data_IF_611261912990
#
_entry.id   IF_611261912990
#
_cell.length_a   1.000
_cell.length_b   1.000
_cell.length_c   1.000
_cell.angle_alpha   90.00
_cell.angle_beta   90.00
_cell.angle_gamma   90.00
#
_symmetry.space_group_name_H-M   'P 1'
#
loop_
_entity.id
_entity.type
_entity.pdbx_description
1 polymer ?
#
# COMPACT_ATOMS: atom_id res chain seq x y z
N UNK A 1 8.05 0.93 17.59
CA UNK A 1 7.10 0.58 16.23
C UNK A 1 6.07 1.54 16.55
N UNK A 2 5.34 1.69 15.38
CA UNK A 2 4.21 3.24 15.73
C UNK A 2 2.79 2.33 15.35
N UNK A 3 2.11 2.38 15.72
CA UNK A 3 0.82 1.34 16.30
C UNK A 3 0.00 1.28 15.35
N UNK A 4 0.14 2.32 14.56
CA UNK A 4 -0.71 2.27 13.04
C UNK A 4 0.45 3.03 11.92
N UNK A 5 0.57 3.31 10.92
CA UNK A 5 1.10 3.33 9.49
C UNK A 5 0.32 4.34 9.02
N UNK A 6 0.65 5.75 9.22
CA UNK A 6 -0.04 7.37 8.59
C UNK A 6 0.44 7.26 6.96
N UNK A 7 -0.44 7.13 6.75
CA UNK A 7 -0.66 7.17 4.86
C UNK A 7 -1.84 7.54 4.39
N UNK A 8 -1.40 8.50 3.32
CA UNK A 8 -2.76 8.55 2.46
C UNK A 8 -3.01 8.03 1.23
N UNK A 9 -4.15 8.04 0.61
CA UNK A 9 -4.03 6.98 -0.41
C UNK A 9 -5.30 8.42 -0.99
N UNK A 10 -4.60 8.58 -2.62
CA UNK A 10 -5.20 9.75 -3.55
C UNK A 10 -6.06 9.40 -4.77
N UNK A 11 -7.09 8.96 -4.82
CA UNK A 11 -7.72 8.37 -6.40
C UNK A 11 -8.24 9.64 -7.09
N UNK A 12 -8.45 9.01 -8.27
CA UNK A 12 -8.55 10.35 -9.25
C UNK A 12 -10.19 10.95 -8.99
N UNK A 13 -10.23 11.66 -10.05
CA UNK A 13 -11.83 12.78 -10.26
C UNK A 13 -12.18 12.99 -8.85
N UNK A 14 -11.13 13.96 -8.11
CA UNK A 14 -11.55 14.60 -6.53
C UNK A 14 -11.95 13.85 -5.48
N UNK A 15 -12.12 12.65 -5.66
CA UNK A 15 -12.45 12.03 -4.78
C UNK A 15 -11.81 12.06 -3.24
N UNK A 16 -12.26 11.65 -2.23
CA UNK A 16 -11.98 12.27 -0.87
C UNK A 16 -10.77 11.67 -0.48
N UNK A 17 -9.75 11.58 0.16
CA UNK A 17 -8.47 11.22 0.67
C UNK A 17 -9.00 9.91 1.43
N UNK A 18 -8.41 8.72 1.39
CA UNK A 18 -8.67 7.95 1.89
C UNK A 18 -7.16 7.80 2.99
N UNK A 19 -7.81 7.55 4.17
CA UNK A 19 -7.06 7.32 5.70
C UNK A 19 -7.66 6.13 6.46
N UNK A 20 -7.06 5.50 6.21
CA UNK A 20 -7.33 4.03 6.95
C UNK A 20 -6.33 3.68 8.08
N UNK A 21 -6.33 3.38 9.59
CA UNK A 21 -5.77 2.67 10.52
C UNK A 21 -5.17 1.10 9.57
N UNK A 22 -3.67 1.41 9.43
CA UNK A 22 -3.27 0.52 9.20
C UNK A 22 -2.02 0.28 9.81
N UNK A 23 -2.31 -1.67 10.26
CA UNK A 23 -0.98 -2.32 11.32
C UNK A 23 0.30 -2.53 10.45
N UNK A 24 1.33 -2.21 11.21
CA UNK A 24 2.87 -2.44 10.65
C UNK A 24 3.11 -3.94 10.51
N UNK A 25 2.48 -5.01 11.04
CA UNK A 25 2.61 -6.12 11.34
C UNK A 25 1.06 -6.68 11.52
N UNK A 26 1.27 -8.11 10.82
CA UNK A 26 0.03 -8.56 10.78
C UNK A 26 0.15 -10.12 12.33
N UNK A 27 -0.57 -9.76 13.29
CA UNK A 27 0.05 -10.57 14.29
C UNK A 27 -0.91 -11.87 14.31
N UNK A 28 -1.47 -12.10 13.46
CA UNK A 28 -1.93 -13.83 12.80
C UNK A 28 -1.21 -14.08 11.98
N UNK A 29 -0.67 -13.45 11.21
CA UNK A 29 -0.33 -14.20 9.94
C UNK A 29 -0.44 -14.58 8.66
N UNK A 30 -2.25 -14.11 8.91
CA UNK A 30 -3.60 -14.29 7.74
C UNK A 30 -3.24 -13.40 6.66
N UNK A 31 -2.58 -11.83 6.55
CA UNK A 31 -2.72 -10.84 5.93
C UNK A 31 -1.62 -11.09 4.98
N UNK A 32 -0.30 -11.39 5.46
CA UNK A 32 0.65 -10.92 4.87
C UNK A 32 1.05 -12.26 3.45
N UNK A 33 0.72 -11.59 2.59
CA UNK A 33 1.19 -12.70 1.22
C UNK A 33 2.64 -12.87 1.18
N UNK A 34 3.30 -12.56 1.52
CA UNK A 34 4.90 -12.96 1.21
C UNK A 34 5.66 -13.17 2.45
N UNK A 35 5.26 -14.68 3.47
CA UNK A 35 5.66 -15.89 3.86
C UNK A 35 7.11 -15.23 5.15
N UNK A 36 8.21 -14.70 3.62
CA UNK A 36 9.85 -14.52 3.79
C UNK A 36 9.44 -13.67 5.30
N UNK A 37 9.09 -12.61 5.10
CA UNK A 37 8.94 -11.21 5.59
C UNK A 37 8.83 -11.28 7.15
N UNK A 38 8.49 -12.20 8.26
CA UNK A 38 7.79 -12.43 9.67
C UNK A 38 7.02 -11.51 9.85
N UNK A 39 5.73 -11.86 8.98
CA UNK A 39 4.56 -11.29 8.87
C UNK A 39 4.21 -9.82 8.68
N UNK A 40 5.29 -9.22 8.72
CA UNK A 40 5.68 -8.05 7.75
C UNK A 40 4.30 -7.80 6.78
N UNK A 41 3.28 -6.81 6.34
CA UNK A 41 2.60 -5.89 5.39
C UNK A 41 3.33 -5.52 3.91
N UNK A 42 3.13 -5.96 3.00
CA UNK A 42 3.71 -5.00 1.72
C UNK A 42 2.80 -4.27 1.56
N UNK A 43 2.96 -3.28 0.43
CA UNK A 43 2.48 -2.02 -0.06
C UNK A 43 1.18 -2.50 -0.52
N UNK A 44 1.33 -4.33 -1.14
CA UNK A 44 0.20 -4.64 -2.07
C UNK A 44 -1.23 -5.32 -0.84
N UNK A 45 -0.26 -5.91 0.00
CA UNK A 45 -1.02 -6.20 1.16
C UNK A 45 -2.46 -5.26 1.45
N UNK A 46 -1.23 -4.01 2.15
CA UNK A 46 -2.70 -2.56 2.30
C UNK A 46 -3.46 -2.15 1.34
N UNK A 47 -2.56 -2.13 0.12
CA UNK A 47 -3.58 -1.34 -1.25
C UNK A 47 -4.84 -2.70 -0.88
N UNK A 48 -4.46 -4.05 -1.29
CA UNK A 48 -5.65 -5.20 -1.18
C UNK A 48 -6.66 -4.92 -0.70
N UNK A 49 -6.42 -4.54 1.32
CA UNK A 49 -7.16 -4.63 2.28
C UNK A 49 -8.05 -3.27 1.83
N UNK A 50 -7.48 -2.00 1.46
CA UNK A 50 -7.93 -0.60 1.58
C UNK A 50 -9.25 -0.72 -0.01
N UNK A 51 -8.60 -0.96 -1.13
CA UNK A 51 -8.72 -1.12 -2.32
C UNK A 51 -8.98 -1.90 -3.09
N UNK A 52 -9.95 -3.21 -2.48
CA UNK A 52 -9.86 -4.53 -2.88
C UNK A 52 -10.64 -4.56 -4.78
N UNK A 53 -11.00 -3.75 -4.87
CA UNK A 53 -11.67 -3.91 -6.22
C UNK A 53 -10.36 -3.30 -7.19
N UNK A 54 -10.13 -2.12 -6.79
CA UNK A 54 -8.56 -1.65 -7.72
C UNK A 54 -7.62 -2.91 -7.53
N UNK A 55 -6.67 -3.56 -6.44
CA UNK A 55 -5.99 -3.96 -6.10
C UNK A 55 -6.35 -5.47 -5.61
N UNK A 56 -6.95 -6.19 -6.61
CA UNK A 56 -7.83 -8.00 -6.57
C UNK A 56 -6.78 -8.88 -5.54
N UNK A 57 -5.62 -8.28 -5.99
CA UNK A 57 -4.81 -9.48 -5.15
C UNK A 57 -3.57 -8.72 -4.78
N UNK A 58 -2.58 -8.93 -3.64
CA UNK A 58 -1.34 -8.11 -2.76
C UNK A 58 -0.21 -8.46 -3.76
N UNK A 59 -0.46 -9.47 -4.79
CA UNK A 59 0.95 -9.45 -5.73
C UNK A 59 0.68 -9.20 -7.03
N UNK A 60 1.44 -8.40 -8.04
CA UNK A 60 1.67 -8.20 -8.97
C UNK A 60 0.78 -9.18 -9.92
N UNK A 61 -0.20 -9.02 -10.29
CA UNK A 61 -0.33 -10.40 -11.95
C UNK A 61 -0.04 -10.08 -12.49
N UNK A 62 0.40 -10.64 -13.80
CA UNK A 62 1.01 -10.21 -14.95
C UNK A 62 0.40 -9.06 -16.37
N UNK A 63 -1.19 -9.54 -15.58
CA UNK A 63 -2.38 -9.40 -16.89
C UNK A 63 -3.53 -8.06 -16.60
N UNK A 64 -3.58 -8.17 -15.70
CA UNK A 64 -4.85 -6.90 -15.29
C UNK A 64 -5.08 -6.49 -13.70
N UNK A 65 -4.17 -5.40 -13.74
CA UNK A 65 -3.63 -4.58 -13.00
C UNK A 65 -4.91 -3.21 -13.95
N UNK A 66 -5.73 -2.95 -13.54
CA UNK A 66 -6.46 -1.22 -14.13
C UNK A 66 -5.83 -0.01 -13.35
N UNK A 67 -4.89 -0.81 -12.65
CA UNK A 67 -4.51 0.51 -11.35
C UNK A 67 -3.26 0.14 -10.70
N UNK A 68 -2.31 1.40 -10.86
CA UNK A 68 -0.95 1.21 -10.00
C UNK A 68 -0.83 2.32 -8.94
N UNK A 69 0.31 2.05 -8.13
CA UNK A 69 0.39 2.63 -6.73
C UNK A 69 1.33 3.85 -7.34
N UNK A 70 1.55 5.07 -6.98
CA UNK A 70 2.45 5.59 -7.31
C UNK A 70 3.22 6.20 -6.11
N UNK A 71 4.47 6.36 -5.92
CA UNK A 71 4.99 7.06 -4.36
C UNK A 71 6.31 7.82 -5.35
N UNK A 72 6.15 9.07 -4.29
CA UNK A 72 7.71 10.02 -5.33
C UNK A 72 7.41 10.09 -6.40
N UNK A 73 6.60 9.78 -7.53
CA UNK A 73 6.51 10.15 -9.12
C UNK A 73 6.96 8.55 -9.39
N UNK A 74 6.84 7.62 -8.88
CA UNK A 74 7.38 5.76 -9.34
C UNK A 74 6.22 4.85 -9.06
N UNK A 75 6.34 3.87 -9.67
CA UNK A 75 5.67 2.63 -9.19
C UNK A 75 6.20 1.82 -8.58
N UNK A 76 5.86 1.47 -7.40
CA UNK A 76 6.91 1.01 -6.51
C UNK A 76 6.51 -0.66 -6.79
N UNK A 77 7.58 -1.88 -6.55
CA UNK A 77 6.95 -3.35 -7.00
C UNK A 77 5.97 -3.58 -4.99
N UNK A 78 4.84 -4.33 -5.65
CA UNK A 78 3.62 -4.55 -4.60
C UNK A 78 4.21 -5.35 -3.35
N UNK A 79 5.73 -5.99 -3.35
CA UNK A 79 6.15 -6.51 -2.25
C UNK A 79 7.04 -5.65 -1.63
N UNK A 80 7.18 -4.80 -1.60
CA UNK A 80 7.60 -3.97 -0.56
C UNK A 80 7.30 -3.46 0.69
N UNK A 81 7.93 -4.35 1.55
CA UNK A 81 6.98 -3.70 3.22
C UNK A 81 7.03 -2.34 3.19
N UNK A 82 5.76 -2.12 3.85
CA UNK A 82 5.10 -1.32 3.70
C UNK A 82 5.81 -0.17 5.35
N UNK A 83 5.96 -1.05 6.28
CA UNK A 83 7.26 -0.41 7.43
C UNK A 83 8.15 0.18 6.75
N UNK A 84 8.91 -0.51 5.50
CA UNK A 84 9.95 0.29 5.05
C UNK A 84 9.63 1.72 3.99
N UNK A 85 8.30 1.57 3.39
CA UNK A 85 8.21 2.33 2.71
C UNK A 85 8.11 3.75 3.68
N UNK A 86 7.21 3.70 4.70
CA UNK A 86 7.01 5.32 5.80
C UNK A 86 8.32 5.22 6.58
N UNK A 87 9.17 4.51 6.50
CA UNK A 87 10.58 5.18 6.65
C UNK A 87 11.16 5.77 5.99
N UNK A 88 10.78 5.33 4.77
CA UNK A 88 12.23 5.81 3.91
C UNK A 88 11.42 6.57 2.48
N UNK A 89 9.77 6.76 2.55
CA UNK A 89 9.28 6.92 1.26
C UNK A 89 8.40 8.43 1.82
N UNK A 90 7.87 8.52 3.16
CA UNK A 90 6.93 9.30 4.09
C UNK A 90 7.50 10.77 3.48
N UNK A 91 6.67 11.89 3.26
CA UNK A 91 7.27 13.13 3.24
C UNK A 91 7.30 14.11 4.19
N UNK A 92 8.03 15.03 4.35
CA UNK A 92 7.61 15.73 5.81
C UNK A 92 7.27 16.08 6.42
N UNK A 93 5.61 15.91 6.49
CA UNK A 93 4.70 15.65 7.41
C UNK A 93 4.51 14.34 7.56
N UNK A 94 5.59 13.19 7.84
CA UNK A 94 5.25 12.39 8.43
C UNK A 94 4.47 10.91 7.54
N UNK A 95 3.99 11.42 6.76
CA UNK A 95 2.60 10.70 5.73
C UNK A 95 3.43 9.84 4.49
N UNK A 96 2.85 8.66 4.31
CA UNK A 96 3.20 8.19 2.92
C UNK A 96 2.28 8.69 2.14
N UNK A 97 2.16 9.28 1.06
CA UNK A 97 0.94 9.83 0.19
C UNK A 97 1.14 8.37 -1.13
N UNK A 98 -0.06 7.99 -1.22
CA UNK A 98 0.20 6.73 -2.49
C UNK A 98 -0.73 7.57 -3.40
N UNK A 99 -0.56 8.06 -4.69
CA UNK A 99 -1.40 7.96 -5.45
C UNK A 99 -1.46 6.92 -6.38
N UNK A 100 -3.10 6.94 -6.85
CA UNK A 100 -3.44 5.77 -7.81
C UNK A 100 -3.63 5.95 -8.95
N UNK A 101 -3.12 5.71 -9.76
CA UNK A 101 -3.12 6.02 -11.55
C UNK A 101 -4.16 4.58 -12.25
N UNK A 102 -5.16 5.28 -12.63
CA UNK A 102 -6.32 4.11 -13.22
C UNK A 102 -6.18 4.05 -14.75
N UNK A 103 -6.26 2.70 -15.52
CA UNK A 103 -6.02 3.37 -16.97
C UNK A 103 -4.82 2.52 -17.34
N UNK A 104 -4.33 2.23 -16.97
CA UNK A 104 -2.38 1.71 -17.45
C UNK A 104 -2.53 0.79 -18.10
#
# INVERSE_FOLDING_TARGET
>A
MPRHIPLRIYLPENCPVIQEPVTPVDENGILSSQFLLRNQLTLGDVLHQILPDLFPSPVASENNSTAAPVIHGVIPQLEMPIVWASQNLCYPDNFLHIVVLMGI
#
